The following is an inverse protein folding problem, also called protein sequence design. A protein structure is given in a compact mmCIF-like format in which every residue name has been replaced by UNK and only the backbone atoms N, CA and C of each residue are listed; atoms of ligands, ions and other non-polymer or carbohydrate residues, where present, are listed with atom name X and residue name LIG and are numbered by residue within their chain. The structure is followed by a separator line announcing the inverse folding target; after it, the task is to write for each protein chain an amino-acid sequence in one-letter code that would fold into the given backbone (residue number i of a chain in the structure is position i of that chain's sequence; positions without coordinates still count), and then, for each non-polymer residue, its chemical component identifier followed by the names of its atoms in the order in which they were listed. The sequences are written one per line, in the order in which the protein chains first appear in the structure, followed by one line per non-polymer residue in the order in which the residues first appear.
data_IF_231617998872
#
_entry.id   IF_231617998872
#
_cell.length_a   1.000
_cell.length_b   1.000
_cell.length_c   1.000
_cell.angle_alpha   90.00
_cell.angle_beta   90.00
_cell.angle_gamma   90.00
#
_symmetry.space_group_name_H-M   'P 1'
#
loop_
_entity.id
_entity.type
_entity.pdbx_description
1 polymer ?
#
# COMPACT_ATOMS: atom_id res chain seq x y z
N UNK A 1 -4.33 13.61 39.59
CA UNK A 1 -4.81 12.73 38.58
C UNK A 1 -3.64 13.21 37.31
N UNK A 2 -3.37 12.33 37.26
CA UNK A 2 -2.44 11.96 35.54
C UNK A 2 -3.03 12.22 34.40
N UNK A 3 -2.26 13.45 33.65
CA UNK A 3 -2.72 14.27 32.38
C UNK A 3 -2.35 13.10 31.61
N UNK A 4 -3.53 12.31 31.19
CA UNK A 4 -3.49 11.63 30.05
C UNK A 4 -3.28 12.74 28.68
N UNK A 5 -1.76 12.54 27.81
CA UNK A 5 -2.05 13.16 26.45
C UNK A 5 -2.05 12.24 25.44
N UNK A 6 -2.74 11.80 24.94
CA UNK A 6 -2.64 11.39 23.41
C UNK A 6 -1.95 12.03 22.50
N UNK A 7 -1.12 11.31 22.12
CA UNK A 7 -0.70 11.28 20.64
C UNK A 7 -1.25 11.67 19.75
N UNK A 8 -1.64 12.45 18.59
CA UNK A 8 -2.35 13.17 17.81
C UNK A 8 -2.26 12.10 16.93
N UNK A 9 -1.05 11.76 16.36
CA UNK A 9 -0.48 10.79 15.55
C UNK A 9 0.81 9.71 15.95
N UNK A 10 0.56 8.28 15.58
CA UNK A 10 1.03 7.28 16.04
C UNK A 10 2.20 7.65 14.52
N UNK A 11 3.22 7.35 14.10
CA UNK A 11 3.68 7.52 13.63
C UNK A 11 3.94 5.92 12.96
N UNK A 12 3.67 6.43 11.21
CA UNK A 12 3.74 5.15 10.46
C UNK A 12 4.77 4.02 10.65
N UNK A 13 6.10 4.22 11.02
CA UNK A 13 7.31 3.62 11.02
C UNK A 13 7.91 4.32 12.19
N UNK A 14 8.76 3.50 12.82
CA UNK A 14 9.12 3.58 14.37
C UNK A 14 10.26 5.04 13.55
N UNK A 15 11.18 5.75 14.47
CA UNK A 15 12.28 6.85 13.81
C UNK A 15 13.39 6.34 13.69
N UNK A 16 13.48 5.04 14.90
CA UNK A 16 15.19 4.20 15.17
C UNK A 16 15.23 3.64 13.90
N UNK A 17 14.28 3.17 12.94
CA UNK A 17 14.74 2.59 11.90
C UNK A 17 15.09 3.48 10.58
N UNK A 18 15.96 3.83 10.32
CA UNK A 18 16.87 4.96 9.47
C UNK A 18 17.48 4.27 7.76
N UNK A 19 16.65 3.08 8.24
CA UNK A 19 17.42 1.94 7.03
C UNK A 19 16.45 2.04 6.18
N UNK A 20 17.01 1.97 4.79
CA UNK A 20 16.44 2.23 3.39
C UNK A 20 16.16 0.68 2.59
N UNK A 21 15.21 -0.26 2.49
CA UNK A 21 15.63 -1.20 1.87
C UNK A 21 15.68 -1.85 0.66
N UNK A 22 14.32 -0.82 -0.58
CA UNK A 22 14.06 -1.01 -1.61
C UNK A 22 13.92 0.20 -2.20
N UNK A 23 14.96 1.53 -1.46
CA UNK A 23 14.60 2.56 -2.20
C UNK A 23 15.69 2.54 -3.58
N UNK A 24 16.56 2.11 -4.32
CA UNK A 24 16.87 1.70 -5.41
C UNK A 24 16.21 0.96 -6.37
N UNK A 25 15.31 0.05 -6.23
CA UNK A 25 14.67 -0.51 -6.85
C UNK A 25 14.29 -0.24 -8.08
N UNK A 26 14.06 -0.25 -8.98
CA UNK A 26 13.61 -0.01 -10.62
C UNK A 26 12.17 -0.37 -10.92
N UNK A 27 11.44 -0.22 -10.63
CA UNK A 27 10.06 -0.45 -11.53
C UNK A 27 9.28 0.40 -12.10
N UNK A 28 9.08 -0.77 -13.10
CA UNK A 28 8.68 -0.59 -14.33
C UNK A 28 6.81 -0.24 -14.53
N UNK A 29 6.29 0.81 -14.73
CA UNK A 29 5.07 0.29 -14.67
C UNK A 29 4.43 -0.28 -15.59
N UNK A 30 3.40 -0.98 -15.24
CA UNK A 30 2.49 -2.03 -16.13
C UNK A 30 0.90 -1.75 -15.76
N UNK A 31 0.25 -1.48 -17.15
CA UNK A 31 -0.95 -1.07 -17.04
C UNK A 31 -2.14 -2.09 -17.08
N UNK A 32 -2.85 -1.76 -15.48
CA UNK A 32 -3.64 -3.36 -15.05
C UNK A 32 -5.25 -3.63 -16.25
N UNK A 33 -5.59 -4.41 -16.42
CA UNK A 33 -6.46 -4.99 -17.14
C UNK A 33 -7.92 -5.43 -16.10
N UNK A 34 -8.86 -4.93 -16.06
CA UNK A 34 -9.56 -5.11 -15.20
C UNK A 34 -9.52 -5.08 -13.74
N UNK A 35 -10.19 -5.82 -12.80
CA UNK A 35 -9.79 -5.49 -11.30
C UNK A 35 -8.63 -6.10 -10.91
N UNK A 36 -7.18 -6.12 -11.62
CA UNK A 36 -6.10 -6.86 -11.27
C UNK A 36 -5.10 -5.65 -10.40
N UNK A 37 -5.54 -4.38 -10.27
CA UNK A 37 -4.25 -3.85 -9.43
C UNK A 37 -3.82 -4.60 -8.35
N UNK A 38 -3.81 -5.39 -7.32
CA UNK A 38 -2.83 -6.06 -7.12
C UNK A 38 -1.92 -6.75 -7.98
N UNK A 39 -2.20 -7.81 -8.49
CA UNK A 39 -1.35 -8.54 -9.20
C UNK A 39 -0.48 -7.55 -9.75
N UNK A 40 -1.17 -7.16 -10.98
CA UNK A 40 -0.44 -6.08 -11.27
C UNK A 40 0.63 -4.96 -10.71
N UNK A 41 0.61 -4.62 -9.38
CA UNK A 41 1.67 -4.02 -8.73
C UNK A 41 2.56 -5.19 -8.09
N UNK A 42 2.02 -5.84 -7.60
CA UNK A 42 2.72 -7.62 -7.47
C UNK A 42 3.74 -7.55 -8.31
N UNK A 43 3.67 -7.98 -9.66
CA UNK A 43 4.22 -7.70 -10.66
C UNK A 43 5.11 -6.88 -10.83
N UNK A 44 4.94 -5.78 -11.21
CA UNK A 44 5.89 -4.18 -10.74
C UNK A 44 6.78 -4.09 -10.05
N UNK A 45 6.18 -4.84 -8.54
CA UNK A 45 7.50 -5.19 -7.43
C UNK A 45 8.67 -6.43 -7.55
N UNK A 46 8.31 -7.21 -8.59
CA UNK A 46 8.96 -8.63 -8.75
C UNK A 46 9.44 -8.45 -9.86
N UNK A 47 8.95 -7.19 -11.02
CA UNK A 47 9.73 -7.39 -12.39
C UNK A 47 9.21 -8.82 -12.82
N UNK A 48 8.12 -9.03 -12.79
CA UNK A 48 7.60 -10.36 -13.20
C UNK A 48 6.17 -9.77 -14.20
N UNK A 49 5.16 -11.13 -14.50
CA UNK A 49 3.83 -10.44 -15.45
C UNK A 49 2.88 -10.75 -14.44
N UNK A 50 1.86 -9.65 -14.11
CA UNK A 50 0.75 -10.18 -13.80
C UNK A 50 0.13 -11.25 -13.28
N UNK A 51 0.04 -11.98 -14.82
CA UNK A 51 -0.53 -13.47 -14.66
C UNK A 51 0.05 -14.12 -13.65
N UNK A 52 1.46 -14.08 -13.31
CA UNK A 52 2.10 -15.21 -12.22
C UNK A 52 1.27 -15.30 -11.00
N UNK A 53 0.67 -13.81 -10.91
CA UNK A 53 -0.33 -13.89 -9.68
C UNK A 53 -1.77 -13.73 -9.59
N UNK A 54 -2.13 -13.57 -10.96
CA UNK A 54 -3.12 -13.66 -11.06
C UNK A 54 -4.06 -15.09 -10.65
N UNK A 55 -4.92 -15.30 -9.86
CA UNK A 55 -5.59 -16.77 -9.68
C UNK A 55 -4.94 -17.34 -8.44
N UNK A 56 -3.55 -17.07 -8.36
CA UNK A 56 -2.63 -17.70 -6.98
C UNK A 56 -2.76 -16.68 -5.63
N UNK A 57 -3.32 -15.54 -5.76
CA UNK A 57 -3.16 -14.96 -4.82
C UNK A 57 -4.88 -13.87 -4.08
N UNK A 58 -4.98 -14.30 -3.28
CA UNK A 58 -6.02 -13.52 -2.17
C UNK A 58 -6.54 -12.05 -2.65
N UNK A 59 -7.10 -11.44 -3.70
CA UNK A 59 -7.29 -9.78 -3.67
C UNK A 59 -7.47 -9.32 -2.53
N UNK A 60 -7.86 -9.72 -1.38
CA UNK A 60 -8.54 -9.37 -0.48
C UNK A 60 -7.76 -9.45 1.24
N UNK A 61 -6.78 -10.43 0.78
CA UNK A 61 -5.91 -11.31 1.71
C UNK A 61 -4.35 -10.95 1.46
N UNK A 62 -3.86 -9.29 2.52
CA UNK A 62 -2.39 -9.11 2.57
C UNK A 62 -1.33 -10.28 2.65
N UNK A 63 -1.98 -11.31 3.80
CA UNK A 63 -0.92 -12.22 4.08
C UNK A 63 -0.43 -12.98 2.25
N UNK A 64 -1.26 -13.59 1.77
CA UNK A 64 -1.39 -14.25 0.65
C UNK A 64 -0.32 -13.30 -0.25
N UNK A 65 -0.60 -12.03 -0.45
CA UNK A 65 0.58 -10.79 -1.30
C UNK A 65 1.78 -10.89 -0.85
N UNK A 66 1.82 -11.16 0.71
CA UNK A 66 3.00 -10.64 1.34
C UNK A 66 3.96 -12.21 1.01
N UNK A 67 2.97 -13.29 1.07
CA UNK A 67 3.36 -14.77 0.73
C UNK A 67 4.04 -14.98 -0.51
N UNK A 68 3.25 -14.30 -1.73
CA UNK A 68 3.82 -14.18 -2.88
C UNK A 68 5.09 -13.73 -3.36
N UNK A 69 5.25 -12.70 -2.20
CA UNK A 69 6.44 -11.54 -2.49
C UNK A 69 7.75 -12.63 -2.02
N UNK A 70 7.74 -13.28 -1.20
CA UNK A 70 8.64 -13.95 -0.26
C UNK A 70 9.83 -14.75 -1.31
N UNK A 71 9.28 -15.08 -2.25
CA UNK A 71 10.62 -16.20 -3.48
C UNK A 71 11.49 -14.70 -4.02
N UNK A 72 11.18 -13.78 -3.91
CA UNK A 72 11.51 -12.29 -4.73
C UNK A 72 12.25 -11.54 -3.54
N UNK A 73 12.38 -12.72 -2.16
CA UNK A 73 13.17 -11.69 -1.35
C UNK A 73 12.43 -10.57 -0.45
N UNK A 74 11.29 -11.02 -0.86
CA UNK A 74 11.00 -9.34 -0.16
C UNK A 74 8.92 -9.49 0.78
N UNK A 75 8.74 -8.96 1.28
CA UNK A 75 7.87 -9.11 2.29
C UNK A 75 6.94 -7.78 2.80
N UNK A 76 5.59 -7.36 3.14
CA UNK A 76 4.96 -7.02 3.44
C UNK A 76 5.12 -6.70 4.82
N UNK A 77 5.31 -5.40 5.57
CA UNK A 77 5.09 -4.93 7.28
C UNK A 77 4.02 -4.49 7.43
N UNK A 78 2.96 -4.44 8.17
CA UNK A 78 2.07 -3.20 8.53
C UNK A 78 2.56 -1.82 9.08
N UNK A 79 1.96 -0.94 8.89
CA UNK A 79 2.36 0.07 8.96
C UNK A 79 0.63 0.95 9.87
N UNK A 80 1.17 1.20 11.24
CA UNK A 80 -0.31 1.49 12.00
C UNK A 80 -0.82 2.77 11.36
N UNK A 81 -1.95 2.89 10.94
CA UNK A 81 -2.88 3.82 10.29
C UNK A 81 -4.37 3.34 10.49
N UNK A 82 -5.29 4.26 10.34
CA UNK A 82 -6.71 4.35 10.68
C UNK A 82 -7.25 5.00 9.40
N UNK A 83 -8.30 5.25 9.43
CA UNK A 83 -9.60 5.12 7.77
C UNK A 83 -9.06 6.79 7.67
N UNK A 84 -8.46 7.52 7.85
CA UNK A 84 -7.67 8.69 7.75
C UNK A 84 -7.14 8.65 5.77
N UNK A 85 -7.67 9.66 5.62
CA UNK A 85 -7.42 10.48 3.96
C UNK A 85 -5.63 10.33 4.17
N UNK A 86 -4.82 9.62 2.63
CA UNK A 86 -3.48 9.24 2.89
C UNK A 86 -2.49 10.81 2.54
N UNK A 87 -3.26 11.68 2.87
CA UNK A 87 -2.75 13.02 2.77
C UNK A 87 -1.91 13.14 3.97
N UNK A 88 -2.74 12.48 5.45
CA UNK A 88 -2.23 12.71 6.30
C UNK A 88 -0.70 11.55 6.89
N UNK A 89 -0.48 10.80 5.90
CA UNK A 89 1.04 10.10 6.06
C UNK A 89 1.37 10.30 5.32
N UNK A 90 1.47 10.76 4.26
CA UNK A 90 1.69 11.14 2.48
C UNK A 90 3.39 11.97 3.10
N UNK A 91 3.33 12.53 3.55
CA UNK A 91 4.57 13.25 3.82
C UNK A 91 5.68 12.24 4.94
N UNK A 92 4.85 11.79 5.77
CA UNK A 92 5.93 11.06 6.76
C UNK A 92 6.75 9.39 5.88
N UNK A 93 5.76 8.90 4.91
CA UNK A 93 5.53 8.09 3.59
C UNK A 93 6.61 8.24 2.66
N UNK A 94 7.20 9.71 2.25
CA UNK A 94 7.89 10.51 1.69
C UNK A 94 8.94 10.50 2.37
N UNK A 95 9.38 11.07 3.42
CA UNK A 95 10.56 11.23 4.34
C UNK A 95 11.20 9.70 4.63
N UNK A 96 10.11 8.99 4.95
CA UNK A 96 10.86 7.49 4.96
C UNK A 96 11.69 7.07 3.97
N UNK A 97 11.31 7.91 2.64
CA UNK A 97 12.27 7.86 1.37
C UNK A 97 12.80 5.90 0.40
N UNK A 98 11.53 5.38 0.61
CA UNK A 98 11.98 4.01 0.99
C UNK A 98 10.92 3.27 -0.42
N UNK A 99 10.75 1.81 -0.40
CA UNK A 99 9.30 1.73 -1.06
C UNK A 99 7.83 1.16 0.07
N UNK A 100 6.59 1.70 -0.29
CA UNK A 100 5.80 1.20 0.15
C UNK A 100 4.49 0.71 -0.87
N UNK A 101 3.66 -0.43 -0.13
CA UNK A 101 2.55 -1.06 -0.82
C UNK A 101 1.32 -0.21 0.19
N UNK A 102 0.31 0.55 -0.74
CA UNK A 102 -0.64 1.16 -0.57
C UNK A 102 -2.07 0.82 -0.96
N UNK A 103 -2.88 0.78 -0.03
CA UNK A 103 -4.39 0.80 -0.58
C UNK A 103 -5.58 1.83 0.42
N UNK A 104 -6.41 2.10 -0.74
CA UNK A 104 -7.23 3.28 -0.39
C UNK A 104 -8.79 2.98 -1.14
N UNK A 105 -9.59 3.23 -0.56
CA UNK A 105 -11.03 3.38 -0.96
C UNK A 105 -11.33 4.43 -2.01
N UNK A 106 -12.01 3.96 -2.95
CA UNK A 106 -12.10 4.63 -4.84
C UNK A 106 -13.28 5.47 -4.57
N UNK A 107 -14.05 5.02 -3.40
CA UNK A 107 -15.35 5.87 -3.00
C UNK A 107 -14.85 7.33 -2.32
N UNK A 108 -15.47 8.43 -2.54
CA UNK A 108 -15.20 9.86 -1.65
C UNK A 108 -16.35 10.02 -0.67
N UNK A 109 -17.38 8.46 -0.30
CA UNK A 109 -18.16 8.69 0.42
C UNK A 109 -17.65 7.92 1.49
N UNK A 110 -18.07 8.59 2.91
CA UNK A 110 -17.58 7.93 3.92
C UNK A 110 -18.71 6.56 4.32
N UNK A 111 -20.13 6.86 4.12
CA UNK A 111 -21.31 5.82 4.14
C UNK A 111 -20.62 4.42 3.86
N UNK A 112 -20.26 4.47 2.62
CA UNK A 112 -20.30 3.29 1.29
C UNK A 112 -18.93 2.76 2.14
N UNK A 113 -17.78 3.41 2.66
CA UNK A 113 -16.80 2.87 3.53
C UNK A 113 -17.70 1.65 4.68
N UNK A 114 -18.60 2.43 5.71
CA UNK A 114 -18.80 2.22 7.06
C UNK A 114 -20.08 1.17 6.61
N UNK A 115 -20.54 0.94 5.42
CA UNK A 115 -21.92 -0.02 4.51
C UNK A 115 -21.32 -1.60 5.05
N UNK A 116 -22.49 -2.05 5.32
CA UNK A 116 -22.73 -3.62 5.78
C UNK A 116 -22.32 -4.05 3.80
N UNK A 117 -21.19 -5.32 4.16
CA UNK A 117 -21.43 -5.56 2.95
C UNK A 117 -22.64 -6.57 2.15
N UNK A 118 -22.55 -6.24 0.52
CA UNK A 118 -23.97 -6.97 0.34
C UNK A 118 -23.73 -8.48 -0.04
N UNK A 119 -24.57 -8.84 -0.87
CA UNK A 119 -24.70 -10.49 -0.88
C UNK A 119 -23.32 -11.24 -1.25
N UNK A 120 -22.81 -10.50 -1.47
CA UNK A 120 -21.58 -10.83 -2.61
C UNK A 120 -20.16 -10.88 -0.88
N UNK A 121 -20.70 -10.41 -0.03
CA UNK A 121 -19.10 -9.72 1.11
C UNK A 121 -19.37 -8.37 0.67
N UNK A 122 -18.95 -7.70 -0.42
CA UNK A 122 -18.33 -6.92 -0.96
C UNK A 122 -18.98 -5.31 -0.59
N UNK A 123 -18.15 -4.53 0.08
CA UNK A 123 -18.63 -3.60 0.90
C UNK A 123 -18.48 -2.26 0.07
N UNK A 124 -16.99 -2.22 -0.50
CA UNK A 124 -16.77 -0.82 -1.67
C UNK A 124 -15.69 -1.07 -2.25
N UNK A 125 -15.55 -0.24 -3.28
CA UNK A 125 -14.22 -0.30 -4.11
C UNK A 125 -13.08 0.24 -3.27
N UNK A 126 -11.86 -0.28 -3.91
CA UNK A 126 -10.74 -0.30 -3.52
C UNK A 126 -9.76 -0.43 -4.31
N UNK A 127 -8.55 0.52 -4.10
CA UNK A 127 -7.71 0.17 -5.51
C UNK A 127 -6.32 0.11 -4.47
N UNK A 128 -5.36 -0.77 -5.20
CA UNK A 128 -3.76 -0.73 -4.41
C UNK A 128 -2.35 -0.27 -5.57
N UNK A 129 -1.96 0.26 -5.11
CA UNK A 129 -0.58 0.98 -5.55
C UNK A 129 0.68 1.06 -4.80
N UNK A 130 2.01 1.68 -5.87
CA UNK A 130 2.91 1.45 -5.21
C UNK A 130 3.65 3.01 -4.89
N UNK A 131 4.06 3.23 -3.37
CA UNK A 131 5.05 4.73 -3.43
C UNK A 131 6.32 3.89 -3.36
N UNK A 132 6.87 4.71 -3.95
CA UNK A 132 8.70 4.43 -3.86
C UNK A 132 9.28 5.95 -3.72
N UNK A 133 9.98 6.18 -3.14
CA UNK A 133 10.38 7.64 -2.43
C UNK A 133 9.45 8.72 -2.49
N UNK A 134 9.35 9.47 -3.81
CA UNK A 134 8.86 10.32 -3.80
C UNK A 134 7.56 10.59 -5.15
N UNK A 135 7.10 8.90 -5.35
CA UNK A 135 6.72 8.27 -6.63
C UNK A 135 5.53 7.94 -6.47
N UNK A 136 4.03 7.70 -7.35
CA UNK A 136 3.13 6.88 -7.22
C UNK A 136 3.30 5.65 -8.53
N UNK A 137 3.41 4.59 -8.06
CA UNK A 137 3.04 3.73 -9.38
C UNK A 137 1.55 3.17 -9.87
N UNK A 138 0.72 4.11 -10.06
CA UNK A 138 -0.61 3.80 -10.50
C UNK A 138 -0.68 2.72 -11.44
N UNK A 139 -1.17 1.40 -11.40
CA UNK A 139 -1.48 0.63 -12.45
C UNK A 139 -2.62 1.37 -13.32
N UNK A 140 -3.83 1.87 -12.90
CA UNK A 140 -4.66 2.36 -13.88
C UNK A 140 -4.16 3.45 -14.27
N UNK A 141 -3.40 4.04 -14.10
CA UNK A 141 -2.96 5.53 -15.04
C UNK A 141 -1.29 5.40 -15.64
N UNK A 142 -1.08 3.74 -15.97
CA UNK A 142 -0.10 3.45 -16.51
C UNK A 142 1.62 4.50 -16.74
N UNK A 143 1.38 4.91 -15.61
CA UNK A 143 2.72 6.23 -15.32
C UNK A 143 3.05 5.83 -13.78
N UNK A 144 4.15 6.85 -13.44
CA UNK A 144 4.61 7.39 -12.60
C UNK A 144 4.36 8.79 -12.18
N UNK A 145 3.59 9.21 -10.80
CA UNK A 145 3.43 10.48 -10.74
C UNK A 145 3.90 10.56 -9.73
N UNK A 146 4.44 12.09 -8.60
CA UNK A 146 4.53 12.57 -7.91
C UNK A 146 3.39 12.53 -7.16
N UNK A 147 4.03 11.72 -5.51
CA UNK A 147 2.96 11.50 -4.95
C UNK A 147 1.99 12.34 -4.41
N UNK A 148 2.45 13.74 -4.29
CA UNK A 148 2.01 14.65 -3.28
C UNK A 148 1.11 15.11 -4.47
N UNK A 149 1.00 15.07 -6.04
CA UNK A 149 -0.13 15.82 -6.64
C UNK A 149 -1.11 14.48 -6.91
N UNK A 150 -0.87 13.14 -6.54
CA UNK A 150 -1.87 12.03 -6.72
C UNK A 150 -2.97 11.92 -6.51
N UNK A 151 -4.31 11.72 -7.15
CA UNK A 151 -5.27 11.85 -6.74
C UNK A 151 -5.50 10.92 -5.03
N UNK A 152 -4.69 9.85 -5.01
CA UNK A 152 -4.89 9.12 -3.99
C UNK A 152 -4.73 9.90 -2.56
N UNK A 153 -4.36 11.10 -2.39
CA UNK A 153 -3.94 11.56 -1.31
C UNK A 153 -5.09 12.18 -0.74
N UNK A 154 -6.19 12.14 -1.40
CA UNK A 154 -7.90 12.69 -1.21
C UNK A 154 -8.57 11.80 -0.92
N UNK A 155 -8.45 10.68 -1.19
CA UNK A 155 -9.21 9.20 -0.80
C UNK A 155 -8.63 8.80 0.34
N UNK A 156 -9.42 8.07 1.29
CA UNK A 156 -9.60 7.02 2.74
C UNK A 156 -8.70 6.19 2.69
N UNK A 157 -7.92 6.11 3.20
CA UNK A 157 -6.80 4.64 3.23
C UNK A 157 -7.49 3.66 3.75
N UNK A 158 -6.55 2.58 3.33
CA UNK A 158 -7.36 1.22 3.81
C UNK A 158 -6.30 0.19 4.24
N UNK A 159 -5.05 0.53 3.61
CA UNK A 159 -4.13 -0.29 4.46
C UNK A 159 -2.74 0.48 3.38
N UNK A 160 -1.78 0.76 4.38
CA UNK A 160 -0.33 0.91 4.67
C UNK A 160 0.58 -0.46 4.54
N UNK A 161 1.27 -0.68 3.45
CA UNK A 161 2.81 -1.77 4.18
C UNK A 161 4.06 -1.01 4.02
N UNK A 162 4.98 -1.15 4.43
CA UNK A 162 5.86 -1.34 3.62
C UNK A 162 6.58 -2.50 3.55
N UNK A 163 7.65 -2.42 2.75
CA UNK A 163 8.29 -3.38 1.41
C UNK A 163 9.55 -3.64 2.34
N UNK A 164 9.51 -4.95 3.20
CA UNK A 164 10.93 -5.24 3.68
C UNK A 164 11.46 -6.45 2.86
N UNK A 165 12.70 -6.29 3.36
CA UNK A 165 13.48 -8.19 2.90
C UNK A 165 13.19 -8.77 4.21
N UNK A 166 12.82 -10.29 3.13
CA UNK A 166 12.53 -11.72 3.78
C UNK A 166 12.50 -11.78 5.47
N UNK A 167 14.44 -11.36 5.44
CA UNK A 167 15.04 -11.84 6.60
C UNK A 167 14.98 -10.85 7.80
N UNK A 168 13.91 -9.61 7.36
CA UNK A 168 13.42 -8.71 8.67
C UNK A 168 12.62 -9.23 9.37
N UNK A 169 12.94 -8.65 10.79
CA UNK A 169 11.99 -9.11 12.13
C UNK A 169 10.74 -8.78 11.96
N UNK A 170 10.25 -7.96 11.39
CA UNK A 170 9.06 -7.51 11.17
C UNK A 170 8.05 -7.86 10.15
N UNK A 171 7.04 -8.19 9.59
CA UNK A 171 6.30 -8.76 8.81
C UNK A 171 4.82 -9.44 8.62
N UNK A 172 4.20 -9.23 7.90
CA UNK A 172 2.94 -9.80 8.13
C UNK A 172 3.18 -11.67 7.95
#
# INVERSE_FOLDING_TARGET
MATFTSDANTPVWPAEDGEHYFRDLVIHPIRQKGPTCVSTCLAMLTGKRPEDFQGNINTQDPVSWSAALKPYGMKLAYCPHDARKMKFYIEELIALDDLFALSFYTTPDSEDILADPNSDGFVTQSHFILLHRDKIYDSNRYRCEPARTHRCVDYHTKRIFRVLPVTHARGL
#
